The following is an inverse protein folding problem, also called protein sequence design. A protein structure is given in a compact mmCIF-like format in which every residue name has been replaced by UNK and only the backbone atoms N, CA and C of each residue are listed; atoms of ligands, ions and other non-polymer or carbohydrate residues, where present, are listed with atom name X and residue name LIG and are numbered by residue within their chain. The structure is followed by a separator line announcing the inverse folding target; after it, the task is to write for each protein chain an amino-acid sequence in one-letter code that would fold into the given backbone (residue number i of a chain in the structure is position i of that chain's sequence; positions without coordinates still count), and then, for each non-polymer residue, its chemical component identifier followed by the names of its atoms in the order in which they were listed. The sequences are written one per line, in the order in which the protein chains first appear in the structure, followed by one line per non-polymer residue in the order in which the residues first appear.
data_IF_962966509744
#
_entry.id   IF_962966509744
#
_cell.length_a   1.000
_cell.length_b   1.000
_cell.length_c   1.000
_cell.angle_alpha   90.00
_cell.angle_beta   90.00
_cell.angle_gamma   90.00
#
_symmetry.space_group_name_H-M   'P 1'
#
loop_
_entity.id
_entity.type
_entity.pdbx_description
1 polymer ?
#
# COMPACT_ATOMS: atom_id res chain seq x y z
N UNK A 1 -35.90 19.14 15.82
CA UNK A 1 -35.44 20.52 15.00
C UNK A 1 -34.96 21.16 15.57
N UNK A 2 -33.62 21.55 15.50
CA UNK A 2 -32.37 23.04 15.66
C UNK A 2 -32.96 24.23 14.87
N UNK A 3 -32.81 25.15 16.14
CA UNK A 3 -32.63 26.20 15.34
C UNK A 3 -31.56 26.33 14.32
N UNK A 4 -31.29 27.59 13.49
CA UNK A 4 -30.47 27.85 12.09
C UNK A 4 -29.16 28.33 13.22
N UNK A 5 -29.23 29.07 14.26
CA UNK A 5 -28.23 29.73 14.73
C UNK A 5 -27.44 27.88 15.55
N UNK A 6 -28.18 26.86 16.07
CA UNK A 6 -27.13 25.84 16.44
C UNK A 6 -26.73 25.20 15.61
N UNK A 7 -27.29 24.98 14.15
CA UNK A 7 -26.62 24.46 13.66
C UNK A 7 -25.55 24.98 13.06
N UNK A 8 -25.21 26.43 12.47
CA UNK A 8 -24.38 26.75 12.79
C UNK A 8 -23.42 26.79 13.39
N UNK A 9 -23.45 27.13 14.71
CA UNK A 9 -22.64 27.07 15.40
C UNK A 9 -21.68 25.30 15.74
N UNK A 10 -22.56 24.18 15.70
CA UNK A 10 -22.30 22.92 15.06
C UNK A 10 -21.57 22.92 13.94
N UNK A 11 -21.64 23.31 13.03
CA UNK A 11 -21.19 23.14 11.48
C UNK A 11 -20.26 23.46 11.55
N UNK A 12 -19.56 24.63 12.57
CA UNK A 12 -18.38 25.57 12.37
C UNK A 12 -17.42 24.98 13.37
N UNK A 13 -18.00 24.53 14.35
CA UNK A 13 -17.38 23.92 15.57
C UNK A 13 -16.47 22.71 14.82
N UNK A 14 -17.41 21.89 14.30
CA UNK A 14 -16.79 20.36 13.72
C UNK A 14 -16.22 20.69 12.22
N UNK A 15 -16.19 22.05 11.79
CA UNK A 15 -15.14 22.30 10.67
C UNK A 15 -13.95 22.68 11.42
N UNK A 16 -13.86 23.41 12.36
CA UNK A 16 -12.41 23.67 13.17
C UNK A 16 -11.84 22.56 13.62
N UNK A 17 -12.77 21.37 14.24
CA UNK A 17 -11.54 20.70 14.67
C UNK A 17 -11.40 19.61 14.16
N UNK A 18 -12.18 19.80 12.71
CA UNK A 18 -11.51 18.43 11.65
C UNK A 18 -10.54 19.13 10.80
N UNK A 19 -10.82 20.50 10.83
CA UNK A 19 -9.62 21.15 9.96
C UNK A 19 -8.09 20.89 10.49
N UNK A 20 -8.30 21.05 11.89
CA UNK A 20 -7.46 20.75 12.98
C UNK A 20 -6.76 19.65 12.99
N UNK A 21 -7.49 18.74 13.37
CA UNK A 21 -6.96 17.36 13.29
C UNK A 21 -6.72 16.93 11.75
N UNK A 22 -7.28 17.08 11.01
CA UNK A 22 -6.88 16.31 9.44
C UNK A 22 -5.12 17.43 9.48
N UNK A 23 -4.71 18.69 9.83
CA UNK A 23 -3.63 19.19 9.92
C UNK A 23 -2.46 18.97 10.23
N UNK A 24 -3.21 18.28 11.56
CA UNK A 24 -2.05 17.46 12.86
C UNK A 24 -2.04 16.67 12.32
N UNK A 25 -2.96 15.39 11.36
CA UNK A 25 -2.30 14.21 11.43
C UNK A 25 -1.25 14.10 9.75
N UNK A 26 -1.78 15.39 8.69
CA UNK A 26 -0.80 15.63 7.25
C UNK A 26 0.44 16.10 8.01
N UNK A 27 0.88 17.17 8.69
CA UNK A 27 2.43 17.23 9.61
C UNK A 27 3.14 15.96 10.37
N UNK A 28 2.30 15.38 10.72
CA UNK A 28 2.50 14.12 11.64
C UNK A 28 3.61 13.25 10.64
N UNK A 29 2.98 12.96 9.66
CA UNK A 29 3.03 12.00 8.19
C UNK A 29 3.67 12.57 6.37
N UNK A 30 4.47 13.63 6.91
CA UNK A 30 5.26 13.97 5.56
C UNK A 30 4.15 14.19 4.51
N UNK A 31 2.80 14.35 4.59
CA UNK A 31 2.02 14.74 3.15
C UNK A 31 1.46 13.78 2.51
N UNK A 32 1.13 12.61 3.31
CA UNK A 32 0.89 11.47 2.21
C UNK A 32 -0.68 10.54 3.19
N UNK A 33 -0.83 10.67 4.44
CA UNK A 33 -1.66 9.38 4.98
C UNK A 33 -2.80 10.43 4.89
N UNK A 34 -3.96 9.20 4.18
CA UNK A 34 -5.23 9.43 4.00
C UNK A 34 -5.99 9.36 5.25
N UNK A 35 -6.84 10.25 6.00
CA UNK A 35 -7.27 9.69 6.85
C UNK A 35 -8.79 9.43 6.77
N UNK A 36 -9.28 8.03 7.57
CA UNK A 36 -9.91 7.03 7.60
C UNK A 36 -11.27 8.10 8.30
N UNK A 37 -12.94 8.55 8.24
CA UNK A 37 -13.67 8.58 9.07
C UNK A 37 -14.03 8.33 10.25
N UNK A 38 -13.74 6.93 10.55
CA UNK A 38 -13.77 6.19 11.49
C UNK A 38 -12.49 6.75 13.06
N UNK A 39 -11.53 6.92 11.99
CA UNK A 39 -10.64 7.19 12.98
C UNK A 39 -10.52 8.75 13.57
N UNK A 40 -11.41 9.67 12.55
CA UNK A 40 -11.73 11.08 12.86
C UNK A 40 -13.17 10.82 13.67
N UNK A 41 -14.31 10.27 13.76
CA UNK A 41 -15.11 9.83 14.98
C UNK A 41 -14.42 9.96 16.65
N UNK A 42 -13.44 9.16 16.14
CA UNK A 42 -13.08 9.05 17.21
C UNK A 42 -12.40 10.00 18.03
N UNK A 43 -11.76 11.21 17.41
CA UNK A 43 -10.87 12.06 17.89
C UNK A 43 -11.87 14.06 17.40
N UNK A 44 -13.21 13.95 16.99
CA UNK A 44 -13.83 14.83 17.02
C UNK A 44 -15.25 14.62 17.67
N UNK A 45 -15.65 14.94 18.82
CA UNK A 45 -16.55 14.32 19.24
C UNK A 45 -18.25 15.01 18.63
N UNK A 46 -19.39 14.00 18.25
CA UNK A 46 -20.35 14.28 17.80
C UNK A 46 -20.10 14.90 16.26
N UNK A 47 -18.94 14.61 15.46
CA UNK A 47 -18.71 14.38 14.51
C UNK A 47 -19.38 12.34 13.81
N UNK A 48 -20.16 12.99 12.33
CA UNK A 48 -20.40 12.13 11.90
C UNK A 48 -20.57 12.33 10.65
N UNK A 49 -20.42 11.02 9.72
CA UNK A 49 -20.83 11.06 8.25
C UNK A 49 -21.57 11.96 7.79
N UNK A 50 -22.79 12.30 7.89
CA UNK A 50 -24.00 13.42 7.67
C UNK A 50 -22.73 15.22 7.46
N UNK A 51 -22.19 15.19 8.86
CA UNK A 51 -21.73 16.52 8.85
C UNK A 51 -20.74 16.31 7.96
N UNK A 52 -20.01 15.71 7.63
CA UNK A 52 -18.84 15.97 6.57
C UNK A 52 -19.91 15.48 5.20
N UNK A 53 -20.52 15.26 5.17
CA UNK A 53 -21.18 15.45 3.40
C UNK A 53 -21.90 16.88 3.74
N UNK A 54 -22.63 17.32 5.12
CA UNK A 54 -22.72 18.54 4.38
C UNK A 54 -21.77 20.03 4.54
N UNK A 55 -20.55 19.13 5.61
CA UNK A 55 -19.40 20.48 4.74
C UNK A 55 -18.62 20.55 3.62
N UNK A 56 -18.70 19.06 3.45
CA UNK A 56 -18.24 19.19 1.80
C UNK A 56 -19.25 20.05 0.53
N UNK A 57 -20.93 19.92 0.98
CA UNK A 57 -21.93 20.53 0.24
C UNK A 57 -21.77 21.78 0.46
N UNK A 58 -21.50 22.28 1.54
CA UNK A 58 -21.18 23.31 1.68
C UNK A 58 -20.20 24.24 0.72
N UNK A 59 -18.41 23.52 1.08
CA UNK A 59 -17.52 24.33 0.90
C UNK A 59 -17.32 22.98 -0.01
N UNK A 60 -17.22 22.61 -1.11
CA UNK A 60 -16.97 21.41 -2.31
C UNK A 60 -15.07 21.33 -2.59
N UNK A 61 -14.65 22.41 -2.17
CA UNK A 61 -12.64 22.39 -2.08
C UNK A 61 -12.27 21.99 -0.89
N UNK A 62 -13.15 22.28 0.23
CA UNK A 62 -12.55 21.46 1.62
C UNK A 62 -11.66 20.48 1.49
N UNK A 63 -12.25 19.47 1.37
CA UNK A 63 -11.61 17.96 1.21
C UNK A 63 -11.61 17.30 0.16
N UNK A 64 -11.02 16.38 -0.05
CA UNK A 64 -11.15 14.86 -1.24
C UNK A 64 -11.89 13.76 -0.50
N UNK A 65 -13.08 13.55 -0.74
CA UNK A 65 -13.42 12.23 -0.31
C UNK A 65 -13.11 11.12 -1.25
N UNK A 66 -12.80 9.99 -0.62
CA UNK A 66 -13.05 8.52 -1.57
C UNK A 66 -13.36 7.84 -0.89
N UNK A 67 -14.33 6.79 -0.91
CA UNK A 67 -14.50 5.39 -0.38
C UNK A 67 -13.54 4.88 -0.40
N UNK A 68 -12.96 3.89 0.64
CA UNK A 68 -11.81 3.22 0.98
C UNK A 68 -12.19 1.78 0.03
N UNK A 69 -13.28 1.17 0.55
CA UNK A 69 -13.71 -0.07 -0.42
C UNK A 69 -15.18 -0.12 -0.69
N UNK A 70 -16.11 -0.84 -1.73
CA UNK A 70 -17.38 -0.68 -1.36
C UNK A 70 -18.18 -1.41 -0.78
N UNK A 71 -17.09 -2.70 -0.45
CA UNK A 71 -17.84 -3.10 0.39
C UNK A 71 -17.66 -3.01 2.31
N UNK A 72 -17.28 -1.46 2.49
CA UNK A 72 -16.42 -0.86 3.99
C UNK A 72 -17.00 0.41 3.76
N UNK A 73 -17.83 1.03 3.98
CA UNK A 73 -18.88 1.67 3.88
C UNK A 73 -17.77 3.40 4.65
N UNK A 74 -17.06 3.32 4.76
CA UNK A 74 -15.74 4.06 5.01
C UNK A 74 -14.85 4.79 4.45
N UNK A 75 -15.26 6.14 4.80
CA UNK A 75 -15.11 7.50 3.92
C UNK A 75 -13.49 7.77 4.19
N UNK A 76 -12.54 7.69 3.49
CA UNK A 76 -10.87 8.41 3.63
C UNK A 76 -11.62 9.94 3.17
N UNK A 77 -10.66 11.10 4.45
CA UNK A 77 -10.56 12.37 3.51
C UNK A 77 -9.40 12.79 3.35
N UNK A 78 -9.23 12.97 2.41
CA UNK A 78 -8.06 13.76 1.94
C UNK A 78 -7.72 15.20 1.83
N UNK A 79 -6.98 16.22 1.78
CA UNK A 79 -6.67 16.56 1.78
C UNK A 79 -6.95 17.76 0.35
N UNK A 80 -7.36 18.46 -0.09
CA UNK A 80 -7.22 19.25 -1.33
C UNK A 80 -6.13 19.97 -1.64
N UNK A 81 -5.99 20.65 -0.66
CA UNK A 81 -4.53 21.18 -1.00
C UNK A 81 -3.47 21.04 -0.53
N UNK A 82 -2.38 20.22 -1.52
CA UNK A 82 -1.11 19.62 -1.02
C UNK A 82 0.17 20.87 -0.96
N UNK A 83 0.12 21.84 -0.68
CA UNK A 83 1.08 22.60 -0.50
C UNK A 83 1.47 22.59 1.11
N UNK A 84 2.84 22.81 1.26
CA UNK A 84 3.56 22.94 2.88
C UNK A 84 2.88 23.57 3.12
N UNK A 85 2.47 24.78 2.90
CA UNK A 85 1.66 25.65 3.71
C UNK A 85 0.18 25.97 4.33
N UNK A 86 0.08 24.71 4.60
CA UNK A 86 -1.51 24.38 4.72
C UNK A 86 -2.08 24.76 5.86
N UNK A 87 -1.02 24.74 7.18
CA UNK A 87 -1.20 25.04 8.02
C UNK A 87 -1.75 27.14 8.01
N UNK A 88 -0.96 27.79 7.69
CA UNK A 88 -0.92 29.28 7.62
C UNK A 88 -2.03 29.49 6.89
N UNK A 89 -3.20 28.79 6.05
CA UNK A 89 -4.35 28.65 5.44
C UNK A 89 -5.96 28.33 6.02
N UNK A 90 -5.81 27.48 7.58
CA UNK A 90 -6.33 27.16 8.56
C UNK A 90 -7.48 28.37 8.82
N UNK A 91 -6.97 29.70 8.87
CA UNK A 91 -8.11 30.73 9.29
C UNK A 91 -8.66 31.25 8.17
N UNK A 92 -7.98 31.15 6.77
CA UNK A 92 -8.90 31.64 5.40
C UNK A 92 -9.71 30.46 5.38
N UNK A 93 -9.59 29.34 5.54
CA UNK A 93 -10.32 28.35 4.85
C UNK A 93 -11.83 28.44 6.14
N UNK A 94 -11.10 28.71 7.17
CA UNK A 94 -12.40 28.85 8.39
C UNK A 94 -13.25 30.02 7.50
N UNK A 95 -12.81 31.13 7.68
CA UNK A 95 -13.35 32.69 7.03
C UNK A 95 -14.35 32.39 5.69
N UNK A 96 -13.44 31.26 5.08
CA UNK A 96 -14.36 31.24 3.46
C UNK A 96 -15.85 30.35 3.80
N UNK A 97 -15.64 28.98 4.85
CA UNK A 97 -16.60 28.39 5.11
C UNK A 97 -17.54 29.40 5.93
N UNK A 98 -17.16 29.59 6.90
CA UNK A 98 -18.43 30.59 7.41
C UNK A 98 -19.28 31.73 6.50
N UNK A 99 -18.10 32.05 5.70
CA UNK A 99 -19.05 32.98 4.18
C UNK A 99 -20.41 32.35 3.95
N UNK A 100 -19.76 30.95 3.52
CA UNK A 100 -20.47 30.15 2.71
C UNK A 100 -21.54 29.67 3.20
N UNK A 101 -21.52 28.94 4.26
CA UNK A 101 -22.63 28.53 5.20
C UNK A 101 -23.42 29.78 5.67
N UNK A 102 -22.84 30.92 5.53
CA UNK A 102 -24.27 32.21 6.25
C UNK A 102 -24.52 32.28 4.79
N UNK A 103 -24.54 32.18 3.62
CA UNK A 103 -25.26 32.34 2.51
C UNK A 103 -26.07 31.29 2.20
N UNK A 104 -25.56 30.25 2.69
CA UNK A 104 -26.62 29.29 2.56
C UNK A 104 -27.99 29.08 3.64
N UNK A 105 -27.57 29.33 4.46
CA UNK A 105 -28.54 29.64 5.65
C UNK A 105 -29.07 30.78 5.16
N UNK A 106 -28.81 31.83 4.77
CA UNK A 106 -30.40 32.77 4.62
C UNK A 106 -31.45 32.61 3.39
N UNK A 107 -31.28 31.20 2.86
CA UNK A 107 -32.32 30.83 2.68
C UNK A 107 -33.65 30.64 2.75
N UNK A 108 -34.32 31.34 3.87
CA UNK A 108 -35.29 31.53 4.14
C UNK A 108 -35.95 30.81 5.05
N UNK A 109 -35.44 29.24 5.77
CA UNK A 109 -36.06 28.23 6.68
C UNK A 109 -35.74 28.69 7.87
N UNK A 110 -37.46 28.54 8.33
CA UNK A 110 -37.61 28.47 9.99
C UNK A 110 -36.82 27.64 10.60
N UNK A 111 -36.60 26.31 10.34
CA UNK A 111 -35.65 25.20 10.87
C UNK A 111 -34.91 24.60 9.62
N UNK A 112 -33.89 23.92 10.16
CA UNK A 112 -32.82 23.29 9.32
C UNK A 112 -33.09 22.11 10.31
N UNK A 113 -32.52 21.01 9.42
CA UNK A 113 -31.93 19.68 9.58
C UNK A 113 -30.56 19.25 8.74
N UNK A 114 -29.69 18.81 8.90
CA UNK A 114 -28.07 18.64 8.86
C UNK A 114 -28.05 18.17 7.33
N UNK A 115 -29.48 17.28 7.55
CA UNK A 115 -29.79 16.31 6.07
C UNK A 115 -30.13 17.48 4.92
N UNK A 116 -30.76 18.11 4.95
CA UNK A 116 -31.19 19.48 4.52
C UNK A 116 -29.99 19.80 3.58
N UNK A 117 -29.00 19.80 4.07
CA UNK A 117 -27.81 20.74 3.70
C UNK A 117 -26.93 19.42 2.50
N UNK A 118 -27.03 18.82 2.69
CA UNK A 118 -26.20 17.75 1.97
C UNK A 118 -26.63 17.41 0.41
N UNK A 119 -26.19 18.00 -0.33
CA UNK A 119 -26.26 18.08 -1.64
C UNK A 119 -25.23 17.66 -2.41
N UNK A 120 -24.51 17.18 -1.62
CA UNK A 120 -22.77 16.10 -2.16
C UNK A 120 -23.49 14.73 -1.66
N UNK A 121 -23.08 14.07 -2.83
CA UNK A 121 -23.35 12.91 -3.20
C UNK A 121 -21.99 12.13 -3.74
N UNK A 122 -21.30 11.30 -2.47
CA UNK A 122 -20.10 10.68 -2.61
C UNK A 122 -20.14 9.82 -4.23
N UNK A 123 -19.11 10.16 -4.62
CA UNK A 123 -18.88 9.69 -5.93
C UNK A 123 -18.77 8.17 -5.84
N UNK A 124 -19.85 7.35 -6.82
CA UNK A 124 -19.82 5.93 -6.30
C UNK A 124 -18.38 5.44 -6.79
N UNK A 125 -17.90 4.50 -6.30
CA UNK A 125 -16.57 4.50 -6.25
C UNK A 125 -16.15 3.55 -8.10
N UNK A 126 -15.55 4.36 -8.92
CA UNK A 126 -15.22 3.84 -10.08
C UNK A 126 -14.77 2.67 -9.42
N UNK A 127 -15.21 1.08 -9.90
CA UNK A 127 -14.36 0.04 -9.52
C UNK A 127 -13.51 -0.14 -10.75
N UNK A 128 -12.45 0.88 -10.50
CA UNK A 128 -11.03 0.16 -11.14
C UNK A 128 -10.63 -1.29 -10.46
N UNK A 129 -11.61 -2.18 -10.48
CA UNK A 129 -10.61 -3.54 -10.16
C UNK A 129 -9.43 -3.17 -11.08
N UNK A 130 -8.23 -3.49 -10.27
CA UNK A 130 -7.08 -3.22 -11.24
C UNK A 130 -7.00 -3.91 -12.42
N UNK A 131 -6.97 -3.75 -13.29
CA UNK A 131 -6.68 -4.70 -14.57
C UNK A 131 -5.88 -5.46 -14.24
N UNK A 132 -6.12 -6.63 -13.43
CA UNK A 132 -5.48 -8.17 -13.35
C UNK A 132 -4.50 -7.62 -14.44
N UNK A 133 -3.28 -7.49 -14.66
CA UNK A 133 -2.30 -7.39 -15.52
C UNK A 133 -1.77 -8.60 -16.12
N UNK A 134 -2.78 -9.32 -17.05
CA UNK A 134 -3.19 -10.64 -17.39
C UNK A 134 -2.43 -11.81 -16.80
N UNK A 135 -2.80 -11.78 -15.58
CA UNK A 135 -2.20 -13.29 -14.36
C UNK A 135 -2.50 -14.08 -14.94
N UNK A 136 -1.80 -14.89 -15.41
CA UNK A 136 -2.25 -16.53 -15.86
C UNK A 136 -2.32 -17.18 -14.50
N UNK A 137 -4.34 -17.02 -14.76
CA UNK A 137 -5.23 -17.63 -13.64
C UNK A 137 -4.39 -19.57 -13.36
N UNK A 138 -4.02 -19.55 -12.58
CA UNK A 138 -3.41 -21.13 -12.58
C UNK A 138 -4.64 -21.67 -11.58
N UNK A 139 -5.78 -22.00 -12.67
CA UNK A 139 -6.71 -22.88 -12.31
C UNK A 139 -6.61 -24.39 -12.60
N UNK A 140 -6.69 -24.83 -11.32
CA UNK A 140 -6.94 -26.84 -11.72
C UNK A 140 -8.37 -26.79 -12.25
N UNK A 141 -8.21 -27.18 -13.11
CA UNK A 141 -9.46 -27.55 -14.24
C UNK A 141 -9.95 -28.89 -13.18
N UNK A 142 -11.13 -29.06 -12.95
CA UNK A 142 -12.07 -29.89 -12.21
C UNK A 142 -11.65 -31.41 -12.75
N UNK A 143 -10.89 -31.82 -14.15
CA UNK A 143 -11.17 -32.86 -14.70
C UNK A 143 -9.96 -33.24 -13.94
N UNK A 144 -9.18 -32.85 -13.04
CA UNK A 144 -7.78 -32.95 -12.24
C UNK A 144 -8.57 -34.11 -11.15
N UNK A 145 -9.72 -33.79 -10.53
CA UNK A 145 -10.00 -34.32 -9.08
C UNK A 145 -10.97 -35.35 -9.34
N UNK A 146 -11.28 -35.38 -10.73
CA UNK A 146 -12.63 -37.08 -10.97
C UNK A 146 -11.07 -38.13 -11.11
N UNK A 147 -11.23 -39.34 -10.12
CA UNK A 147 -10.66 -40.28 -10.80
C UNK A 147 -10.96 -41.09 -11.62
N UNK A 148 -9.93 -41.13 -12.72
CA UNK A 148 -10.62 -41.80 -13.80
C UNK A 148 -9.84 -43.24 -13.52
N UNK A 149 -10.37 -44.05 -12.76
CA UNK A 149 -9.90 -45.42 -13.20
C UNK A 149 -9.72 -46.09 -14.75
N UNK A 150 -8.66 -45.72 -15.31
CA UNK A 150 -7.87 -46.00 -16.60
C UNK A 150 -7.88 -47.45 -16.43
N UNK A 151 -8.95 -48.44 -16.52
CA UNK A 151 -8.94 -49.71 -17.32
C UNK A 151 -8.55 -49.64 -18.58
N UNK A 152 -6.80 -49.89 -18.57
CA UNK A 152 -5.85 -50.06 -19.67
C UNK A 152 -6.51 -50.87 -20.63
N UNK A 153 -6.97 -50.60 -21.36
CA UNK A 153 -7.04 -50.91 -23.06
C UNK A 153 -5.08 -49.91 -23.30
N UNK A 154 -4.74 -51.02 -23.37
CA UNK A 154 -3.27 -50.72 -23.55
C UNK A 154 -2.97 -50.27 -24.85
N UNK A 155 -2.62 -48.93 -24.89
CA UNK A 155 -2.85 -48.03 -26.46
C UNK A 155 -1.24 -48.88 -26.67
N UNK A 156 -1.11 -49.43 -28.05
CA UNK A 156 -0.29 -49.53 -28.75
C UNK A 156 0.90 -48.56 -28.58
N UNK A 157 1.96 -48.54 -27.69
CA UNK A 157 2.89 -47.75 -27.43
C UNK A 157 3.23 -47.16 -25.62
N UNK A 158 1.95 -47.57 -24.54
CA UNK A 158 2.23 -47.36 -23.62
C UNK A 158 3.18 -47.87 -22.60
N UNK A 159 4.04 -46.84 -22.56
CA UNK A 159 5.70 -46.89 -21.63
C UNK A 159 5.23 -47.93 -20.35
N UNK A 160 6.01 -48.75 -20.08
CA UNK A 160 5.95 -49.99 -19.04
C UNK A 160 6.18 -48.85 -17.56
N UNK A 161 5.35 -48.74 -16.75
CA UNK A 161 5.44 -48.06 -15.25
C UNK A 161 7.05 -48.34 -14.62
N UNK A 162 7.73 -49.28 -14.92
CA UNK A 162 9.32 -49.60 -14.32
C UNK A 162 9.57 -48.33 -15.62
N UNK A 163 9.55 -48.59 -16.98
CA UNK A 163 10.25 -47.85 -17.74
C UNK A 163 10.20 -45.87 -17.32
N UNK A 164 9.22 -46.12 -17.32
CA UNK A 164 8.23 -44.26 -16.48
C UNK A 164 9.60 -43.95 -15.36
N UNK A 165 9.48 -45.13 -14.36
CA UNK A 165 10.10 -44.95 -12.95
C UNK A 165 11.82 -44.38 -13.69
N UNK A 166 12.16 -45.15 -14.60
CA UNK A 166 13.70 -44.93 -14.68
C UNK A 166 13.74 -44.05 -15.66
N UNK A 167 13.14 -43.50 -16.97
CA UNK A 167 12.75 -42.44 -17.05
C UNK A 167 12.45 -41.21 -16.58
N UNK A 168 11.70 -41.11 -15.26
CA UNK A 168 11.57 -39.90 -14.45
C UNK A 168 13.15 -39.92 -13.51
N UNK A 169 13.60 -40.77 -12.69
CA UNK A 169 14.63 -41.21 -12.41
C UNK A 169 15.97 -40.72 -13.48
N UNK A 170 16.16 -40.89 -14.34
CA UNK A 170 16.98 -39.89 -15.69
C UNK A 170 16.61 -38.42 -15.65
N UNK A 171 15.41 -38.13 -15.17
CA UNK A 171 15.13 -36.93 -15.71
C UNK A 171 14.88 -35.72 -14.49
N UNK A 172 15.55 -36.52 -13.39
CA UNK A 172 15.45 -35.98 -11.74
C UNK A 172 16.53 -34.73 -11.88
N UNK A 173 17.76 -35.14 -12.26
CA UNK A 173 18.84 -34.05 -12.31
C UNK A 173 18.18 -32.71 -13.00
N UNK A 174 18.27 -33.03 -14.04
CA UNK A 174 17.95 -31.68 -15.05
C UNK A 174 16.59 -31.13 -14.81
N UNK A 175 15.39 -31.86 -14.03
CA UNK A 175 14.43 -31.07 -13.28
C UNK A 175 14.86 -29.99 -11.98
N UNK A 176 15.63 -30.97 -11.34
CA UNK A 176 16.77 -30.31 -9.65
C UNK A 176 17.95 -29.22 -9.93
N UNK A 177 18.09 -28.73 -12.11
CA UNK A 177 19.15 -28.13 -11.94
C UNK A 177 17.73 -26.87 -12.74
N UNK A 178 16.68 -27.10 -13.54
CA UNK A 178 15.30 -25.75 -13.65
C UNK A 178 15.30 -25.57 -12.50
N UNK A 179 14.84 -26.10 -11.65
CA UNK A 179 14.28 -25.71 -10.18
C UNK A 179 15.09 -24.46 -9.39
N UNK A 180 16.62 -25.08 -9.49
CA UNK A 180 17.50 -24.18 -8.92
C UNK A 180 17.73 -22.68 -10.28
N UNK A 181 18.01 -22.82 -11.09
CA UNK A 181 17.86 -22.11 -12.16
C UNK A 181 16.74 -21.04 -11.76
N UNK A 182 15.52 -21.24 -12.01
CA UNK A 182 14.18 -20.77 -11.59
C UNK A 182 14.37 -20.03 -10.62
N UNK A 183 14.83 -20.73 -9.21
CA UNK A 183 15.07 -19.83 -7.95
C UNK A 183 16.22 -18.55 -7.88
N UNK A 184 17.13 -19.36 -8.95
CA UNK A 184 18.21 -17.84 -9.02
C UNK A 184 17.85 -16.82 -9.91
N UNK A 185 16.75 -17.19 -10.77
CA UNK A 185 15.86 -16.15 -11.89
C UNK A 185 15.17 -15.62 -10.70
N UNK A 186 14.33 -16.01 -10.12
CA UNK A 186 13.51 -15.21 -8.99
C UNK A 186 14.18 -14.35 -7.96
N UNK A 187 15.49 -14.89 -7.63
CA UNK A 187 16.55 -13.69 -6.47
C UNK A 187 16.72 -12.58 -7.08
N UNK A 188 17.12 -12.74 -8.41
CA UNK A 188 17.77 -11.95 -9.74
C UNK A 188 16.72 -10.65 -10.11
N UNK A 189 15.34 -11.10 -9.83
CA UNK A 189 14.36 -10.38 -10.11
C UNK A 189 14.03 -9.64 -8.79
N UNK A 190 14.38 -9.94 -8.06
CA UNK A 190 14.11 -9.25 -6.85
C UNK A 190 15.10 -8.29 -6.35
N UNK A 191 16.43 -8.82 -6.76
CA UNK A 191 17.55 -7.36 -6.38
C UNK A 191 17.51 -5.67 -6.34
N UNK A 192 16.62 -5.71 -6.99
CA UNK A 192 16.51 -4.35 -7.48
C UNK A 192 15.68 -3.75 -6.43
N UNK A 193 14.37 -4.00 -5.55
CA UNK A 193 13.19 -4.06 -4.71
C UNK A 193 14.52 -4.18 -3.72
N UNK A 194 15.42 -4.76 -3.26
CA UNK A 194 16.16 -5.14 -1.88
C UNK A 194 16.97 -4.18 -2.09
N UNK A 195 17.72 -3.70 -3.07
CA UNK A 195 18.89 -2.88 -3.18
C UNK A 195 17.69 -1.20 -2.96
N UNK A 196 16.88 -0.43 -3.25
CA UNK A 196 16.26 0.37 -3.46
C UNK A 196 15.60 0.46 -1.67
N UNK A 197 15.42 -0.75 -1.00
CA UNK A 197 15.23 -0.48 0.24
C UNK A 197 16.61 -0.64 1.10
N UNK A 198 17.55 -1.14 0.96
CA UNK A 198 19.21 -0.72 1.38
C UNK A 198 19.47 0.33 0.97
N UNK A 199 19.29 0.91 0.21
CA UNK A 199 19.00 2.82 0.17
C UNK A 199 19.04 3.45 0.70
N UNK A 200 17.03 3.56 1.00
CA UNK A 200 16.55 4.03 1.62
C UNK A 200 16.72 4.19 3.10
N UNK A 201 17.50 2.98 3.62
CA UNK A 201 18.01 3.04 5.23
C UNK A 201 19.28 2.97 5.10
N UNK A 202 20.29 3.80 3.85
CA UNK A 202 21.92 3.72 3.92
C UNK A 202 21.89 5.54 4.40
N UNK A 203 23.07 5.69 4.84
CA UNK A 203 23.57 6.94 5.68
C UNK A 203 24.06 7.61 4.60
N UNK A 204 23.29 8.95 4.98
CA UNK A 204 23.69 10.15 3.74
C UNK A 204 24.77 10.74 3.96
N UNK A 205 24.94 10.50 5.55
CA UNK A 205 26.71 11.81 5.82
C UNK A 205 27.78 10.95 6.49
N UNK A 206 28.21 10.13 5.63
CA UNK A 206 29.22 9.00 5.41
C UNK A 206 29.30 8.11 6.36
N UNK A 207 28.70 7.83 7.18
CA UNK A 207 28.26 6.59 8.41
C UNK A 207 28.09 5.07 7.76
N UNK A 208 28.06 4.59 8.69
CA UNK A 208 28.17 2.47 8.22
C UNK A 208 26.67 2.28 8.73
N UNK A 209 25.29 1.98 8.59
CA UNK A 209 23.92 1.07 8.98
C UNK A 209 24.46 -0.06 9.50
N UNK A 210 24.14 -0.52 10.51
CA UNK A 210 24.29 -2.03 10.68
C UNK A 210 22.63 -2.78 10.57
N UNK A 211 21.99 -3.78 9.49
CA UNK A 211 21.05 -4.29 10.17
C UNK A 211 20.85 -5.92 9.91
N UNK A 212 20.44 -6.46 10.96
CA UNK A 212 20.43 -7.64 10.49
C UNK A 212 19.63 -8.60 9.61
N UNK A 213 19.78 -9.67 8.63
CA UNK A 213 18.67 -10.34 7.83
C UNK A 213 17.29 -10.03 8.53
N UNK A 214 17.54 -10.74 9.54
CA UNK A 214 15.63 -10.45 10.46
C UNK A 214 15.11 -8.87 10.05
N UNK A 215 15.18 -8.11 10.30
CA UNK A 215 14.89 -6.29 10.32
C UNK A 215 14.71 -6.69 8.80
N UNK A 216 15.74 -6.98 7.77
CA UNK A 216 15.70 -6.71 6.30
C UNK A 216 14.27 -7.60 5.79
N UNK A 217 14.12 -8.77 6.63
CA UNK A 217 13.08 -9.49 6.35
C UNK A 217 11.72 -8.24 6.50
N UNK A 218 11.73 -8.12 7.47
CA UNK A 218 10.55 -7.35 8.01
C UNK A 218 10.15 -6.14 6.96
N UNK A 219 11.75 -5.26 6.71
CA UNK A 219 11.32 -4.36 5.86
C UNK A 219 10.69 -4.90 4.75
N UNK A 220 11.46 -5.51 3.86
CA UNK A 220 10.93 -5.85 2.79
C UNK A 220 9.78 -6.59 2.63
N UNK A 221 9.22 -7.75 3.44
CA UNK A 221 7.69 -7.83 3.93
C UNK A 221 6.41 -6.65 4.17
N UNK A 222 7.17 -5.55 4.37
CA UNK A 222 5.79 -4.08 4.72
C UNK A 222 6.35 -3.39 3.93
N UNK A 223 6.86 -3.60 2.58
CA UNK A 223 7.18 -2.75 1.83
C UNK A 223 7.11 -3.21 0.36
N UNK A 224 6.55 -4.85 0.02
CA UNK A 224 6.29 -5.50 -0.47
C UNK A 224 5.16 -6.42 -0.98
N UNK A 225 4.37 -6.65 -1.74
CA UNK A 225 2.49 -7.40 -2.03
C UNK A 225 3.19 -8.97 -1.94
N UNK A 226 4.97 -8.89 -2.30
CA UNK A 226 4.78 -10.41 -2.51
C UNK A 226 6.12 -10.58 -1.26
N UNK A 227 5.95 -11.32 -0.27
CA UNK A 227 6.60 -11.73 0.43
C UNK A 227 7.94 -12.17 0.65
N UNK A 228 9.37 -12.18 0.97
CA UNK A 228 10.31 -13.33 0.70
C UNK A 228 10.83 -13.81 1.59
N UNK A 229 11.01 -15.22 1.62
CA UNK A 229 11.93 -16.12 2.45
C UNK A 229 13.25 -15.12 3.17
N UNK A 230 13.68 -15.43 4.24
CA UNK A 230 15.01 -14.81 5.16
C UNK A 230 15.89 -15.35 3.91
N UNK A 231 16.08 -16.86 4.28
CA UNK A 231 16.78 -17.74 3.54
C UNK A 231 17.87 -16.85 1.69
N UNK A 232 16.67 -16.65 1.28
CA UNK A 232 16.55 -16.07 -0.04
C UNK A 232 17.13 -14.45 -0.19
N UNK A 233 16.70 -13.78 0.80
CA UNK A 233 17.11 -12.11 1.38
C UNK A 233 18.52 -12.36 1.46
N UNK A 234 18.87 -13.53 2.07
CA UNK A 234 20.66 -13.45 2.62
C UNK A 234 20.99 -13.92 1.33
N UNK A 235 20.68 -14.44 0.42
CA UNK A 235 20.90 -15.38 -1.00
C UNK A 235 20.73 -13.91 -1.60
N UNK A 236 20.52 -12.80 -1.80
CA UNK A 236 20.11 -11.94 -2.64
C UNK A 236 21.18 -11.00 -2.04
N UNK A 237 20.98 -10.44 -0.91
CA UNK A 237 22.24 -9.50 -0.19
C UNK A 237 23.53 -9.93 -0.09
N UNK A 238 24.09 -11.39 -0.11
CA UNK A 238 25.46 -11.80 -0.57
C UNK A 238 25.50 -11.11 -2.43
N UNK A 239 24.54 -11.29 -3.44
CA UNK A 239 25.10 -11.56 -4.35
C UNK A 239 25.20 -9.62 -4.62
N UNK A 240 24.25 -8.73 -3.85
CA UNK A 240 24.42 -7.57 -3.66
C UNK A 240 25.46 -6.99 -3.00
N UNK A 241 26.46 -7.88 -1.98
CA UNK A 241 27.84 -7.79 -1.67
C UNK A 241 29.01 -8.23 -2.90
N UNK A 242 28.63 -9.03 -3.52
CA UNK A 242 29.71 -9.29 -4.44
C UNK A 242 29.74 -7.84 -6.36
N UNK A 243 28.22 -7.02 -5.73
CA UNK A 243 28.44 -6.50 -7.01
C UNK A 243 28.57 -4.94 -6.79
N UNK A 244 28.41 -4.47 -5.43
CA UNK A 244 28.10 -3.31 -4.97
C UNK A 244 29.26 -3.07 -3.89
N UNK A 245 29.90 -1.89 -4.24
CA UNK A 245 31.15 -0.93 -3.04
C UNK A 245 30.43 -0.21 -1.91
N UNK A 246 29.85 -1.02 -1.30
CA UNK A 246 29.38 0.07 0.40
C UNK A 246 27.95 -1.54 0.92
N UNK A 247 27.90 -2.20 0.57
CA UNK A 247 26.96 -3.77 1.22
C UNK A 247 27.95 -4.51 1.68
N UNK A 248 28.27 -4.45 2.29
CA UNK A 248 28.50 -6.53 3.18
C UNK A 248 27.74 -7.15 4.02
N UNK A 249 27.61 -8.40 4.02
CA UNK A 249 26.92 -9.29 4.61
C UNK A 249 27.81 -10.13 5.46
N UNK A 250 27.80 -9.72 6.88
CA UNK A 250 29.04 -10.28 7.76
C UNK A 250 28.27 -11.36 8.96
N UNK A 251 28.45 -12.46 9.09
CA UNK A 251 28.17 -13.26 10.18
C UNK A 251 28.80 -13.37 10.92
N UNK A 252 27.88 -13.18 12.33
CA UNK A 252 28.85 -12.80 13.59
C UNK A 252 27.84 -14.11 14.48
N UNK A 253 28.52 -15.56 14.66
CA UNK A 253 28.17 -16.66 15.42
C UNK A 253 27.36 -16.97 14.50
N UNK A 254 25.57 -16.82 14.80
CA UNK A 254 24.67 -17.55 14.10
C UNK A 254 23.39 -16.33 13.52
N UNK A 255 23.77 -14.97 13.71
CA UNK A 255 23.43 -13.84 13.10
C UNK A 255 23.91 -13.30 11.83
N UNK A 256 23.39 -13.25 10.68
CA UNK A 256 23.84 -12.50 9.56
C UNK A 256 23.07 -10.94 9.34
N UNK A 257 24.55 -10.32 9.77
CA UNK A 257 24.64 -8.54 9.51
C UNK A 257 25.03 -8.03 8.38
N UNK A 258 23.79 -7.28 7.54
CA UNK A 258 24.25 -6.43 6.84
C UNK A 258 24.81 -4.94 6.73
N UNK A 259 26.21 -4.92 6.86
CA UNK A 259 26.39 -3.33 6.86
C UNK A 259 26.46 -2.62 5.46
N UNK A 260 25.66 -1.55 5.28
CA UNK A 260 25.39 -0.44 4.89
C UNK A 260 26.04 0.28 4.39
N UNK A 261 27.33 1.09 4.10
CA UNK A 261 27.79 2.51 3.77
C UNK A 261 27.00 3.33 2.72
N UNK A 262 27.27 5.04 2.35
CA UNK A 262 26.93 5.27 1.67
C UNK A 262 26.72 4.67 0.07
N UNK A 263 25.62 4.59 -0.38
CA UNK A 263 25.67 3.38 -1.74
C UNK A 263 25.22 4.94 -2.88
N UNK A 264 25.73 4.88 -4.04
CA UNK A 264 25.62 5.64 -4.84
C UNK A 264 24.56 4.84 -6.05
N UNK A 265 23.28 5.54 -5.88
CA UNK A 265 22.01 4.52 -6.52
C UNK A 265 21.81 4.35 -8.15
N UNK A 266 22.62 5.38 -9.14
CA UNK A 266 23.19 5.20 -10.32
C UNK A 266 24.21 4.39 -10.75
N UNK A 267 24.86 4.63 -10.13
CA UNK A 267 26.09 3.71 -10.21
C UNK A 267 25.60 1.97 -9.99
N UNK A 268 25.53 1.83 -8.68
CA UNK A 268 25.01 0.86 -8.38
C UNK A 268 23.69 0.10 -8.79
N UNK A 269 22.67 0.58 -9.33
CA UNK A 269 21.80 0.33 -10.26
C UNK A 269 22.17 -0.45 -11.85
N UNK A 270 23.00 0.52 -12.81
CA UNK A 270 23.93 -0.11 -13.43
C UNK A 270 24.12 -1.32 -13.61
N UNK A 271 24.90 -1.48 -12.42
CA UNK A 271 26.24 -3.00 -12.04
C UNK A 271 24.83 -3.68 -11.62
N UNK A 272 23.94 -3.54 -11.05
CA UNK A 272 22.74 -4.72 -11.04
C UNK A 272 21.97 -4.86 -12.22
N UNK A 273 21.94 -4.11 -13.30
CA UNK A 273 21.02 -4.35 -14.52
C UNK A 273 22.13 -5.16 -15.65
N UNK A 274 23.57 -4.90 -15.59
CA UNK A 274 24.23 -5.65 -16.55
C UNK A 274 24.53 -7.40 -15.91
N UNK A 275 24.28 -7.20 -14.81
CA UNK A 275 24.33 -9.06 -14.36
C UNK A 275 23.57 -9.98 -14.62
#
# INVERSE_FOLDING_TARGET
MESPNKIREKLLTCFKNLDTVVAIEYQRMLGSKKLRLREVEGKVLGFNRQMLLAIKSIYPESYKLSRVNDQDDDIVIDNYDTSVDFLGKLSDRLKRFTVLLDLKLKGGAKEWIIEDLITYRLPAGKVRRPKASGGRIVKNDRSKFQFHERIEKKTPGSISLIQRIRAKEKNSDRLQKEIHKRKEMYIESKMRPIYDILYSESPKDGGTTSLTVSEMERLINDASPNPMAKEDIGTAVRKLDELIDGISLITVGTVNVIKVRKLDREADLEKITQS
#
